data_IF_169086341310
#
_entry.id   IF_169086341310
#
_cell.length_a   1.000
_cell.length_b   1.000
_cell.length_c   1.000
_cell.angle_alpha   90.00
_cell.angle_beta   90.00
_cell.angle_gamma   90.00
#
_symmetry.space_group_name_H-M   'P 1'
#
loop_
_entity.id
_entity.type
_entity.pdbx_description
1 polymer ?
#
# COMPACT_ATOMS: atom_id res chain seq x y z
N UNK A 1 6.80 -17.33 21.32
CA UNK A 1 5.90 -18.91 20.72
C UNK A 1 4.89 -18.34 20.82
N UNK A 2 4.25 -17.29 21.50
CA UNK A 2 2.53 -17.10 22.05
C UNK A 2 2.46 -16.02 21.36
N UNK A 3 3.38 -14.91 20.67
CA UNK A 3 2.56 -14.20 20.21
C UNK A 3 2.38 -13.98 19.19
N UNK A 4 3.08 -14.85 18.22
CA UNK A 4 2.52 -15.22 16.60
C UNK A 4 1.72 -16.03 16.49
N UNK A 5 0.52 -16.62 17.68
CA UNK A 5 -0.42 -17.27 17.62
C UNK A 5 -1.37 -16.51 17.91
N UNK A 6 -1.08 -15.26 18.50
CA UNK A 6 -1.99 -14.20 18.74
C UNK A 6 -2.61 -13.51 16.98
N UNK A 7 -1.73 -12.81 16.67
CA UNK A 7 -2.11 -12.60 15.40
C UNK A 7 -2.54 -13.78 14.23
N UNK A 8 -2.26 -14.88 14.15
CA UNK A 8 -2.85 -15.77 13.79
C UNK A 8 -4.61 -16.34 14.25
N UNK A 9 -4.48 -15.73 15.48
CA UNK A 9 -6.31 -16.05 15.62
C UNK A 9 -7.22 -14.52 15.12
N UNK A 10 -6.09 -13.62 15.53
CA UNK A 10 -6.60 -12.27 14.87
C UNK A 10 -6.79 -12.21 13.54
N UNK A 11 -6.17 -13.03 12.57
CA UNK A 11 -6.10 -13.30 11.07
C UNK A 11 -7.75 -13.77 10.91
N UNK A 12 -8.23 -14.49 11.85
CA UNK A 12 -9.75 -15.09 10.95
C UNK A 12 -10.23 -14.82 11.98
N UNK A 13 -10.24 -13.90 13.18
CA UNK A 13 -11.35 -12.50 13.48
C UNK A 13 -11.92 -11.93 12.77
N UNK A 14 -10.80 -11.35 11.59
CA UNK A 14 -11.24 -10.10 10.62
C UNK A 14 -12.23 -10.64 9.79
N UNK A 15 -12.29 -11.96 9.25
CA UNK A 15 -13.48 -11.95 8.71
C UNK A 15 -14.71 -12.85 9.11
N UNK A 16 -14.26 -12.59 10.75
CA UNK A 16 -15.57 -12.82 11.58
C UNK A 16 -16.72 -11.61 12.40
N UNK A 17 -15.41 -10.47 12.80
CA UNK A 17 -15.84 -9.89 13.57
C UNK A 17 -16.92 -8.74 12.12
N UNK A 18 -17.24 -8.70 11.17
CA UNK A 18 -17.89 -8.30 10.24
C UNK A 18 -19.55 -9.08 10.61
N UNK A 19 -19.76 -10.04 10.97
CA UNK A 19 -20.73 -11.27 11.18
C UNK A 19 -21.02 -10.95 12.60
N UNK A 20 -20.57 -10.65 13.58
CA UNK A 20 -21.44 -10.66 14.94
C UNK A 20 -20.91 -9.52 15.51
N UNK A 21 -21.53 -8.30 16.21
CA UNK A 21 -23.01 -8.13 16.13
C UNK A 21 -23.51 -7.08 16.28
N UNK A 22 -24.01 -6.73 15.66
CA UNK A 22 -25.69 -6.05 15.27
C UNK A 22 -25.98 -5.86 13.93
N UNK A 23 -26.28 -7.37 14.01
CA UNK A 23 -26.88 -7.68 12.87
C UNK A 23 -27.92 -9.39 13.08
N UNK A 24 -29.07 -8.84 13.37
CA UNK A 24 -30.52 -10.09 14.14
C UNK A 24 -31.42 -9.12 13.76
N UNK A 25 -31.81 -8.45 12.84
CA UNK A 25 -33.24 -8.11 12.16
C UNK A 25 -33.19 -8.10 11.12
N UNK A 26 -32.11 -8.24 9.83
CA UNK A 26 -33.10 -7.59 8.39
C UNK A 26 -32.52 -8.63 7.34
N UNK A 27 -32.48 -10.05 7.75
CA UNK A 27 -32.21 -11.08 6.80
C UNK A 27 -32.78 -11.57 6.22
N UNK A 28 -33.69 -11.07 5.12
CA UNK A 28 -35.01 -11.39 4.33
C UNK A 28 -35.48 -10.28 2.95
N UNK A 29 -34.04 -9.37 2.75
CA UNK A 29 -33.82 -9.03 1.63
C UNK A 29 -33.06 -9.52 0.12
N UNK A 30 -33.40 -10.21 -0.65
CA UNK A 30 -32.29 -10.93 -1.54
C UNK A 30 -30.83 -9.71 -2.05
N UNK A 31 -30.02 -10.19 -1.90
CA UNK A 31 -28.54 -9.21 -1.94
C UNK A 31 -28.56 -9.08 -3.50
N UNK A 32 -29.00 -7.82 -4.25
CA UNK A 32 -29.22 -7.88 -5.81
C UNK A 32 -27.62 -7.63 -6.00
N UNK A 33 -26.92 -7.87 -7.22
CA UNK A 33 -25.80 -7.64 -7.25
C UNK A 33 -25.30 -6.61 -7.81
N UNK A 34 -24.80 -6.14 -6.74
CA UNK A 34 -23.73 -5.14 -6.63
C UNK A 34 -22.44 -4.76 -5.94
N UNK A 35 -21.71 -5.01 -7.20
CA UNK A 35 -20.08 -4.69 -6.92
C UNK A 35 -19.94 -3.83 -6.45
N UNK A 36 -19.50 -3.02 -5.25
CA UNK A 36 -19.01 -1.90 -4.85
C UNK A 36 -17.63 -1.96 -3.78
N UNK A 37 -16.63 -2.31 -4.69
CA UNK A 37 -15.30 -1.67 -4.09
C UNK A 37 -14.77 -0.10 -3.10
N UNK A 38 -16.22 0.77 -3.57
CA UNK A 38 -16.40 1.61 -4.05
C UNK A 38 -16.44 2.45 -2.43
N UNK A 39 -17.17 1.81 -1.56
CA UNK A 39 -17.69 2.48 -0.35
C UNK A 39 -17.22 3.34 0.79
N UNK A 40 -15.48 3.26 0.83
CA UNK A 40 -14.74 4.04 1.51
C UNK A 40 -14.05 5.50 1.36
N UNK A 41 -14.25 4.96 -0.19
CA UNK A 41 -13.65 6.59 -0.68
C UNK A 41 -14.21 7.98 -0.79
N UNK A 42 -15.72 7.60 -0.13
CA UNK A 42 -16.71 8.77 -0.22
C UNK A 42 -16.65 9.38 1.01
N UNK A 43 -15.97 8.86 2.02
CA UNK A 43 -16.05 9.55 3.15
C UNK A 43 -14.51 10.21 4.05
N UNK A 44 -14.52 10.92 4.96
CA UNK A 44 -13.62 11.45 5.02
C UNK A 44 -12.14 12.39 4.81
N UNK A 45 -12.38 13.61 4.81
CA UNK A 45 -11.14 14.54 5.03
C UNK A 45 -10.07 14.08 5.89
N UNK A 46 -10.44 14.42 7.54
CA UNK A 46 -9.89 14.29 8.55
C UNK A 46 -9.72 12.93 8.66
N UNK A 47 -10.02 11.82 9.01
CA UNK A 47 -9.62 9.95 9.12
C UNK A 47 -8.62 9.71 8.10
N UNK A 48 -8.81 10.62 6.79
CA UNK A 48 -7.42 10.17 5.82
C UNK A 48 -6.11 10.82 6.82
N UNK A 49 -6.01 11.80 7.27
CA UNK A 49 -4.81 12.29 7.77
C UNK A 49 -4.07 11.67 8.56
N UNK A 50 -5.56 11.27 9.83
CA UNK A 50 -5.09 10.44 10.93
C UNK A 50 -4.19 8.95 10.56
N UNK A 51 -5.04 8.15 9.32
CA UNK A 51 -4.74 7.23 8.93
C UNK A 51 -3.44 7.37 7.87
N UNK A 52 -2.79 8.23 7.15
CA UNK A 52 -1.73 8.21 6.45
C UNK A 52 -0.97 9.06 7.71
N UNK A 53 -0.71 9.04 8.73
CA UNK A 53 0.76 9.33 9.61
C UNK A 53 0.85 8.13 10.61
N UNK A 54 -0.45 7.72 11.26
CA UNK A 54 -0.78 6.73 12.48
C UNK A 54 -0.96 5.03 11.59
N UNK A 55 -1.54 4.69 11.02
CA UNK A 55 -1.73 3.77 9.71
C UNK A 55 -3.15 3.03 10.24
N UNK A 56 -3.28 2.04 10.23
CA UNK A 56 -4.50 1.01 10.43
C UNK A 56 -4.44 0.42 11.51
N UNK A 57 -3.97 -0.12 12.26
CA UNK A 57 -4.07 -0.20 13.44
C UNK A 57 -4.63 -0.34 14.08
N UNK A 58 -5.98 -1.14 15.08
CA UNK A 58 -6.97 -0.68 15.89
C UNK A 58 -6.82 0.05 17.09
N UNK A 59 -5.66 -0.15 17.54
CA UNK A 59 -5.60 0.20 19.18
C UNK A 59 -5.00 1.42 18.80
N UNK A 60 -3.92 1.92 17.50
CA UNK A 60 -3.52 3.04 17.45
C UNK A 60 -4.77 4.21 16.88
N UNK A 61 -5.52 3.52 16.36
CA UNK A 61 -6.63 4.09 15.67
C UNK A 61 -7.73 4.71 16.85
N UNK A 62 -7.80 3.53 17.88
CA UNK A 62 -8.90 3.84 19.03
C UNK A 62 -8.27 4.84 20.21
N UNK A 63 -6.66 4.66 20.53
CA UNK A 63 -6.19 5.72 21.41
C UNK A 63 -6.33 7.29 20.84
N UNK A 64 -6.30 8.16 21.70
CA UNK A 64 -6.35 9.14 21.51
C UNK A 64 -5.02 10.28 22.21
N UNK A 65 -4.51 9.64 22.94
CA UNK A 65 -3.12 10.39 23.38
C UNK A 65 -1.80 9.79 22.09
N UNK A 66 -1.31 10.92 21.45
CA UNK A 66 -0.28 10.90 20.21
C UNK A 66 1.17 10.06 21.04
N UNK A 67 1.21 10.40 22.18
CA UNK A 67 2.57 9.98 22.21
C UNK A 67 2.18 8.40 23.14
N UNK A 68 1.09 7.92 23.18
CA UNK A 68 0.46 6.32 23.97
C UNK A 68 0.24 6.16 22.30
N UNK A 69 0.19 6.43 21.32
CA UNK A 69 -0.25 5.76 19.77
C UNK A 69 1.27 5.37 19.42
N UNK A 70 2.41 6.58 19.18
CA UNK A 70 3.39 6.43 19.39
C UNK A 70 4.34 5.21 19.82
N UNK A 71 4.20 5.04 21.00
CA UNK A 71 4.82 4.13 22.20
C UNK A 71 4.27 2.81 21.41
N UNK A 72 3.11 2.90 21.22
CA UNK A 72 2.65 0.80 21.06
C UNK A 72 2.80 0.53 19.21
N UNK A 73 2.91 1.90 18.46
CA UNK A 73 3.21 1.76 16.99
C UNK A 73 5.21 1.46 16.83
N UNK A 74 5.64 1.92 18.24
CA UNK A 74 7.30 1.27 18.32
C UNK A 74 7.23 0.17 19.21
N UNK A 75 6.82 -0.18 19.65
CA UNK A 75 6.43 -1.78 20.54
C UNK A 75 6.03 -2.60 19.46
N UNK A 76 4.76 -2.41 18.44
CA UNK A 76 4.45 -3.32 17.79
C UNK A 76 5.61 -3.28 16.44
N UNK A 77 6.03 -2.34 15.97
CA UNK A 77 7.63 -2.22 14.98
C UNK A 77 8.74 -3.20 15.45
N UNK A 78 8.88 -3.10 16.71
CA UNK A 78 10.32 -3.95 17.40
C UNK A 78 10.00 -4.92 17.87
N UNK A 79 8.74 -5.42 17.75
CA UNK A 79 8.19 -6.84 18.51
C UNK A 79 8.61 -7.55 17.28
N UNK A 80 7.56 -7.05 16.49
CA UNK A 80 7.26 -7.89 15.06
C UNK A 80 8.34 -7.92 14.11
N UNK A 81 9.00 -6.42 13.80
CA UNK A 81 9.77 -6.61 12.49
C UNK A 81 11.13 -6.66 12.52
N UNK A 82 11.79 -6.19 14.21
CA UNK A 82 12.92 -6.21 14.55
C UNK A 82 12.94 -7.75 15.27
N UNK A 83 12.14 -8.36 15.76
CA UNK A 83 12.30 -9.68 16.60
C UNK A 83 12.06 -10.53 15.79
N UNK A 84 10.25 -10.61 15.78
CA UNK A 84 10.14 -12.15 15.17
C UNK A 84 10.06 -12.28 14.07
N UNK A 85 10.17 -11.89 13.27
CA UNK A 85 10.78 -11.37 11.43
C UNK A 85 12.17 -11.94 11.53
N UNK A 86 13.00 -11.55 12.23
CA UNK A 86 14.54 -11.20 12.35
C UNK A 86 14.65 -13.08 12.69
N UNK A 87 14.00 -13.69 13.63
CA UNK A 87 14.09 -14.44 14.70
C UNK A 87 13.32 -15.76 13.58
N UNK A 88 12.59 -15.58 13.06
CA UNK A 88 11.84 -16.44 12.03
C UNK A 88 12.72 -16.88 11.01
N UNK A 89 13.61 -16.15 10.42
CA UNK A 89 14.07 -16.12 9.08
C UNK A 89 15.47 -15.96 9.50
N UNK A 90 16.24 -16.11 10.49
CA UNK A 90 17.26 -16.35 11.12
C UNK A 90 18.53 -15.25 10.79
N UNK A 91 18.16 -14.08 10.74
CA UNK A 91 18.72 -13.29 9.48
C UNK A 91 20.01 -12.81 10.55
N UNK A 92 20.85 -13.23 9.80
CA UNK A 92 22.37 -12.80 10.16
C UNK A 92 22.93 -11.66 10.11
N UNK A 93 22.72 -10.53 8.96
CA UNK A 93 23.17 -9.16 8.97
C UNK A 93 21.82 -8.30 9.39
N UNK A 94 21.68 -8.03 10.49
CA UNK A 94 20.50 -7.22 11.11
C UNK A 94 20.70 -5.82 11.40
N UNK A 95 21.81 -5.41 10.73
CA UNK A 95 21.89 -3.53 10.59
C UNK A 95 21.37 -3.61 9.18
N UNK A 96 22.26 -4.58 7.75
CA UNK A 96 21.34 -4.25 7.02
C UNK A 96 20.05 -4.67 6.97
N UNK A 97 19.42 -5.67 7.11
CA UNK A 97 17.83 -6.02 7.25
C UNK A 97 17.11 -4.43 7.68
N UNK A 98 17.43 -3.79 8.60
CA UNK A 98 17.17 -2.36 8.93
C UNK A 98 17.24 -1.46 7.93
N UNK A 99 18.48 -1.03 7.67
CA UNK A 99 18.92 -0.43 6.99
C UNK A 99 17.74 -0.79 5.35
N UNK A 100 17.51 -1.85 5.24
CA UNK A 100 16.59 -2.01 3.89
C UNK A 100 15.49 -1.36 4.15
N UNK A 101 14.67 -1.88 5.56
CA UNK A 101 13.24 -1.40 5.65
C UNK A 101 13.18 -0.27 5.59
N UNK A 102 14.24 0.80 6.14
CA UNK A 102 14.19 2.26 6.32
C UNK A 102 14.60 2.65 5.06
N UNK A 103 15.30 2.45 4.12
CA UNK A 103 15.31 2.80 2.57
C UNK A 103 13.92 2.51 1.99
N UNK A 104 13.33 1.28 1.75
CA UNK A 104 12.22 1.00 1.39
C UNK A 104 10.93 2.19 1.92
N UNK A 105 11.28 2.66 3.10
CA UNK A 105 10.35 3.16 3.58
C UNK A 105 10.59 4.56 3.03
N UNK A 106 11.79 5.08 3.15
CA UNK A 106 11.60 6.48 2.48
C UNK A 106 11.17 6.58 1.00
N UNK A 107 11.53 5.53 0.28
CA UNK A 107 11.42 5.14 -1.29
C UNK A 107 9.94 4.38 -1.67
N UNK A 108 8.81 4.46 -0.35
CA UNK A 108 7.87 3.62 -0.92
C UNK A 108 6.94 4.02 -1.77
N UNK A 109 6.85 3.70 -3.24
CA UNK A 109 6.05 3.69 -4.22
C UNK A 109 6.98 4.47 -5.46
N UNK A 110 8.35 4.27 -5.21
CA UNK A 110 9.14 4.82 -6.13
C UNK A 110 10.21 3.44 -6.45
N UNK A 111 10.54 3.04 -7.72
CA UNK A 111 11.40 2.11 -8.24
C UNK A 111 12.33 1.93 -7.29
N UNK A 112 12.40 0.27 -7.07
CA UNK A 112 13.42 -0.63 -6.24
C UNK A 112 14.32 -1.00 -7.07
N UNK A 113 15.41 -0.36 -7.52
CA UNK A 113 16.57 -0.56 -7.77
C UNK A 113 17.99 -1.88 -7.00
N UNK A 114 17.46 -2.63 -7.20
CA UNK A 114 18.44 -4.11 -6.64
C UNK A 114 19.59 -3.52 -6.40
N UNK A 115 20.90 -3.12 -7.25
CA UNK A 115 21.64 -2.41 -7.23
C UNK A 115 21.78 -1.19 -6.50
N UNK A 116 21.24 -0.68 -6.37
CA UNK A 116 21.40 0.83 -5.81
C UNK A 116 21.41 0.38 -4.39
N UNK A 117 19.98 -0.65 -3.52
CA UNK A 117 19.53 -1.41 -2.47
C UNK A 117 20.53 -1.75 -2.24
N UNK A 118 20.98 -2.40 -2.57
CA UNK A 118 22.73 -3.13 -2.06
C UNK A 118 23.52 -2.70 -1.86
N UNK A 119 23.94 -1.55 -2.61
CA UNK A 119 24.90 -0.93 -1.90
C UNK A 119 24.92 0.02 -0.70
N UNK A 120 23.76 0.71 -0.72
CA UNK A 120 23.28 1.62 0.09
C UNK A 120 23.29 0.75 1.54
N UNK A 121 22.55 -0.27 1.44
CA UNK A 121 22.27 -1.08 2.53
C UNK A 121 23.74 -2.53 3.13
N UNK A 122 24.56 -2.09 2.19
CA UNK A 122 25.71 -2.89 2.70
C UNK A 122 25.09 -5.03 2.50
N UNK A 123 24.14 -4.81 1.79
CA UNK A 123 23.66 -6.57 1.72
C UNK A 123 24.50 -6.94 0.01
N UNK A 124 24.40 -8.56 0.39
CA UNK A 124 24.86 -9.18 -1.27
C UNK A 124 23.21 -9.22 -1.72
N UNK A 125 23.44 -9.37 -2.92
CA UNK A 125 21.76 -9.19 -3.91
C UNK A 125 20.91 -10.22 -3.63
N UNK A 126 21.49 -11.34 -3.35
CA UNK A 126 20.87 -12.62 -3.06
C UNK A 126 20.26 -12.63 -1.93
N UNK A 127 21.14 -11.81 -0.73
CA UNK A 127 20.63 -11.41 0.90
C UNK A 127 19.56 -10.18 0.39
N UNK A 128 19.47 -9.61 0.15
CA UNK A 128 18.57 -8.51 -0.39
C UNK A 128 17.18 -8.98 -0.96
N UNK A 129 17.41 -9.81 -1.93
CA UNK A 129 16.24 -10.60 -2.50
C UNK A 129 15.74 -11.39 -1.93
N UNK A 130 16.04 -12.05 -0.75
CA UNK A 130 15.42 -13.13 0.32
C UNK A 130 14.82 -12.13 1.30
N UNK A 131 15.69 -10.89 1.36
CA UNK A 131 14.61 -9.70 2.44
C UNK A 131 13.62 -9.19 2.33
N UNK A 132 13.70 -8.77 0.66
CA UNK A 132 12.65 -8.32 -0.01
C UNK A 132 11.36 -9.61 0.38
N UNK A 133 11.84 -10.57 -0.29
CA UNK A 133 10.77 -11.76 -0.36
C UNK A 133 9.76 -12.41 1.51
N UNK A 134 11.18 -12.04 2.23
CA UNK A 134 10.49 -12.24 3.35
C UNK A 134 9.60 -11.11 4.33
N UNK A 135 9.79 -9.47 3.38
CA UNK A 135 8.99 -9.21 4.22
C UNK A 135 7.72 -8.98 3.15
N UNK A 136 7.72 -9.29 2.14
CA UNK A 136 6.08 -9.55 1.40
C UNK A 136 5.43 -10.75 1.66
N UNK A 137 6.36 -11.64 2.21
CA UNK A 137 5.56 -12.97 2.87
C UNK A 137 5.05 -12.53 4.20
N UNK A 138 5.61 -11.99 4.77
CA UNK A 138 4.96 -11.53 6.48
C UNK A 138 4.62 -10.59 6.72
N UNK A 139 3.83 -10.02 5.44
CA UNK A 139 2.99 -8.47 4.91
C UNK A 139 3.09 -7.41 5.39
N UNK A 140 4.70 -6.96 5.27
CA UNK A 140 5.21 -6.00 5.50
C UNK A 140 5.44 -4.78 4.60
N UNK A 141 5.10 -5.13 3.29
CA UNK A 141 5.82 -4.73 2.16
C UNK A 141 4.82 -5.47 1.23
N UNK A 142 4.37 -5.07 -0.13
CA UNK A 142 4.09 -5.64 -1.17
C UNK A 142 4.57 -4.59 -2.43
N UNK A 143 5.05 -6.09 -3.68
CA UNK A 143 5.65 -5.20 -4.19
C UNK A 143 4.59 -5.63 -5.42
N UNK A 144 4.45 -3.90 -6.09
CA UNK A 144 3.74 -4.00 -7.20
C UNK A 144 4.53 -4.16 -8.96
N UNK A 145 4.02 -4.67 -9.49
CA UNK A 145 4.70 -4.82 -10.81
C UNK A 145 4.62 -4.23 -11.73
N UNK A 146 5.46 -3.85 -12.85
CA UNK A 146 5.39 -3.29 -14.06
C UNK A 146 4.11 -3.54 -15.20
N UNK A 147 3.18 -3.24 -15.06
CA UNK A 147 2.05 -3.47 -15.94
C UNK A 147 2.75 -3.58 -17.73
N UNK A 148 2.55 -4.45 -18.75
CA UNK A 148 3.17 -4.98 -19.62
C UNK A 148 2.53 -5.98 -20.07
N UNK A 149 2.19 -5.19 -21.76
CA UNK A 149 1.72 -6.41 -23.00
C UNK A 149 2.94 -6.57 -23.81
N UNK A 150 3.79 -6.04 -23.73
CA UNK A 150 4.65 -5.94 -24.66
C UNK A 150 6.16 -5.66 -24.37
N UNK A 151 6.89 -6.88 -23.81
CA UNK A 151 8.13 -6.55 -22.87
C UNK A 151 9.42 -5.90 -23.93
N UNK A 152 9.01 -5.66 -25.00
CA UNK A 152 10.37 -5.08 -25.81
C UNK A 152 10.12 -3.68 -25.53
N UNK A 153 9.25 -3.22 -25.36
CA UNK A 153 9.00 -1.75 -25.50
C UNK A 153 9.13 -0.86 -23.88
N UNK A 154 8.67 -2.18 -23.39
CA UNK A 154 8.84 -1.53 -21.57
C UNK A 154 9.97 -1.86 -21.23
N UNK A 155 10.96 -1.09 -20.46
CA UNK A 155 11.92 -1.16 -19.89
C UNK A 155 12.44 -1.66 -18.65
N UNK A 156 11.46 -2.06 -17.80
CA UNK A 156 11.87 -2.11 -16.17
C UNK A 156 11.26 -3.57 -16.04
N UNK A 157 11.99 -4.44 -15.38
CA UNK A 157 11.25 -5.45 -14.72
C UNK A 157 11.38 -4.85 -12.81
N UNK A 158 11.62 -3.96 -12.57
CA UNK A 158 12.10 -3.18 -11.40
C UNK A 158 10.82 -3.35 -10.99
N UNK A 159 10.27 -3.17 -9.45
CA UNK A 159 8.89 -3.08 -8.24
C UNK A 159 9.32 -2.08 -8.06
N UNK A 160 8.07 -1.39 -8.12
CA UNK A 160 7.54 -0.53 -6.55
C UNK A 160 7.12 -1.87 -5.63
N UNK A 161 7.85 -1.03 -4.27
CA UNK A 161 7.33 -1.47 -3.08
C UNK A 161 6.44 -0.69 -2.24
N UNK A 162 5.38 -1.07 -1.60
CA UNK A 162 4.92 -0.33 -0.89
C UNK A 162 4.45 -0.94 0.81
N UNK A 163 4.79 -0.24 1.50
CA UNK A 163 3.94 -1.00 3.09
C UNK A 163 2.67 -0.70 2.86
N UNK A 164 1.80 -2.29 3.89
CA UNK A 164 0.80 -2.61 4.37
C UNK A 164 0.05 -1.76 4.84
N UNK A 165 0.71 -0.71 5.94
CA UNK A 165 0.39 0.12 6.62
C UNK A 165 1.43 1.27 6.68
N UNK A 166 1.13 2.55 6.44
CA UNK A 166 1.73 3.53 6.65
C UNK A 166 2.06 3.80 8.38
N UNK A 167 1.73 3.60 9.33
CA UNK A 167 2.18 3.57 10.37
C UNK A 167 3.33 2.69 10.79
N UNK A 168 3.64 1.69 10.52
CA UNK A 168 4.70 0.78 10.51
C UNK A 168 5.90 1.40 9.55
N UNK A 169 5.49 1.79 8.33
CA UNK A 169 6.47 2.91 7.48
C UNK A 169 7.04 4.36 8.01
N UNK A 170 5.96 4.74 8.77
CA UNK A 170 6.39 6.18 9.59
C UNK A 170 7.28 5.62 10.89
N UNK A 171 7.06 4.82 11.93
CA UNK A 171 7.77 4.50 12.53
C UNK A 171 9.49 3.61 11.86
N UNK A 172 9.46 3.12 10.77
CA UNK A 172 10.33 3.05 10.18
C UNK A 172 11.52 3.82 9.65
N UNK A 173 11.29 5.13 9.34
CA UNK A 173 12.22 6.36 9.27
C UNK A 173 11.90 7.33 10.75
N UNK A 174 11.47 7.20 11.77
CA UNK A 174 10.86 7.79 12.60
C UNK A 174 10.55 9.27 12.21
N UNK A 175 9.43 9.20 11.45
CA UNK A 175 8.68 10.32 11.32
C UNK A 175 7.26 10.47 11.35
N UNK A 176 6.85 10.49 12.83
CA UNK A 176 5.07 10.68 12.92
C UNK A 176 4.50 12.29 13.13
N UNK A 177 5.48 13.54 11.59
CA UNK A 177 4.84 14.50 12.07
C UNK A 177 2.99 14.20 11.19
N UNK A 178 3.10 16.08 11.33
CA UNK A 178 1.83 15.99 10.77
C UNK A 178 1.68 16.23 9.66
N UNK A 179 0.73 15.84 8.77
CA UNK A 179 0.94 15.08 7.35
C UNK A 179 1.38 16.91 6.32
N UNK A 180 0.29 18.14 6.80
CA UNK A 180 0.76 19.28 6.53
C UNK A 180 2.68 19.86 6.51
N UNK A 181 2.87 19.07 7.25
CA UNK A 181 4.35 19.53 7.43
C UNK A 181 5.40 18.54 6.34
N UNK A 182 4.74 17.22 6.10
CA UNK A 182 5.54 16.66 5.76
C UNK A 182 5.80 16.71 3.73
N UNK A 183 6.99 16.05 3.50
CA UNK A 183 7.25 16.42 1.89
C UNK A 183 6.80 15.29 0.96
N UNK A 184 6.29 14.57 1.92
CA UNK A 184 6.53 12.88 1.07
C UNK A 184 5.03 12.73 1.46
N UNK A 185 3.91 13.64 1.93
CA UNK A 185 2.40 13.89 1.77
C UNK A 185 2.05 13.01 0.74
N UNK A 186 2.24 13.17 -0.32
CA UNK A 186 1.36 12.39 -1.89
C UNK A 186 2.17 11.01 -1.98
N UNK A 187 3.10 10.50 -1.40
CA UNK A 187 3.80 8.96 -1.27
C UNK A 187 2.78 8.26 -0.19
N UNK A 188 2.45 9.20 0.86
CA UNK A 188 1.99 8.81 1.95
C UNK A 188 0.50 7.86 1.28
N UNK A 189 -0.20 9.24 0.51
CA UNK A 189 -1.36 9.17 0.04
C UNK A 189 -1.49 7.73 -1.19
N UNK A 190 -0.40 7.27 -1.75
CA UNK A 190 -0.26 6.53 -2.99
C UNK A 190 -0.30 5.33 -1.87
N UNK A 191 0.88 5.61 -1.08
CA UNK A 191 0.94 4.08 -0.33
C UNK A 191 -0.43 3.61 0.01
N UNK A 192 -1.44 4.91 0.91
CA UNK A 192 -2.01 3.53 2.09
C UNK A 192 -3.29 3.37 0.62
N UNK A 193 -3.17 4.26 -0.68
CA UNK A 193 -4.31 3.75 -1.70
C UNK A 193 -3.77 2.51 -2.46
N UNK A 194 -2.56 2.51 -2.12
CA UNK A 194 -2.16 0.76 -2.59
C UNK A 194 -2.28 -0.25 -1.81
N UNK A 195 -2.21 0.29 0.01
CA UNK A 195 -2.73 -1.27 1.24
C UNK A 195 -4.12 -1.21 0.58
N UNK A 196 -4.71 -0.21 0.75
CA UNK A 196 -6.20 -0.33 0.55
C UNK A 196 -6.91 -1.09 -0.60
N UNK A 197 -6.25 -1.17 -1.87
CA UNK A 197 -6.42 -1.92 -3.08
C UNK A 197 -6.07 -3.11 -3.07
N UNK A 198 -4.78 -3.54 -2.33
CA UNK A 198 -4.33 -5.34 -1.83
C UNK A 198 -5.68 -5.65 -1.06
N UNK A 199 -5.87 -5.01 0.06
CA UNK A 199 -7.23 -5.65 1.16
C UNK A 199 -8.07 -5.98 0.30
N UNK A 200 -8.32 -5.16 -0.45
CA UNK A 200 -9.94 -4.79 -1.24
C UNK A 200 -10.17 -5.85 -2.48
N UNK A 201 -8.87 -6.14 -3.51
CA UNK A 201 -8.71 -5.98 -4.75
C UNK A 201 -9.17 -7.89 -4.71
N UNK A 202 -10.15 -8.00 -5.70
CA UNK A 202 -10.57 -9.52 -5.91
C UNK A 202 -9.55 -10.87 -6.07
N UNK A 203 -9.71 -12.04 -5.85
CA UNK A 203 -8.54 -12.86 -5.50
C UNK A 203 -7.81 -12.70 -7.00
N UNK A 204 -8.25 -12.37 -8.43
CA UNK A 204 -7.98 -12.52 -10.41
C UNK A 204 -7.59 -11.00 -10.59
N UNK A 205 -7.65 -10.11 -9.40
CA UNK A 205 -7.28 -9.10 -10.18
C UNK A 205 -5.73 -8.44 -9.43
N UNK A 206 -4.82 -8.15 -10.59
CA UNK A 206 -3.57 -8.00 -9.76
C UNK A 206 -3.29 -6.68 -9.43
N UNK A 207 -2.86 -5.43 -9.54
CA UNK A 207 -2.37 -4.56 -8.85
C UNK A 207 -0.78 -3.88 -9.57
N UNK A 208 -0.84 -3.47 -10.68
CA UNK A 208 0.53 -3.24 -11.19
C UNK A 208 0.39 -1.92 -11.58
N UNK A 209 1.40 -1.45 -11.80
CA UNK A 209 1.97 0.01 -12.39
C UNK A 209 2.56 0.05 -13.84
N UNK A 210 1.99 1.07 -14.73
CA UNK A 210 2.33 1.55 -16.09
C UNK A 210 4.04 2.57 -15.74
N UNK A 211 4.66 2.77 -16.86
CA UNK A 211 5.44 3.64 -17.02
C UNK A 211 6.38 3.31 -18.01
N UNK A 212 6.26 3.92 -18.82
CA UNK A 212 7.53 4.08 -20.58
C UNK A 212 8.62 4.91 -20.11
N UNK A 213 9.53 4.41 -21.50
CA UNK A 213 11.42 4.93 -21.34
C UNK A 213 11.14 6.50 -20.83
N UNK A 214 10.23 7.29 -21.79
CA UNK A 214 10.13 9.04 -21.55
C UNK A 214 9.35 8.88 -19.68
N UNK A 215 9.37 8.28 -19.26
CA UNK A 215 9.38 7.86 -17.46
C UNK A 215 8.35 8.69 -17.38
N UNK A 216 7.01 8.42 -18.27
CA UNK A 216 5.68 8.91 -18.25
C UNK A 216 4.92 7.56 -17.10
N UNK A 217 4.01 8.06 -16.44
CA UNK A 217 3.58 7.12 -15.60
C UNK A 217 2.02 7.05 -15.07
N UNK A 218 1.98 5.70 -14.76
CA UNK A 218 0.42 5.72 -13.79
C UNK A 218 0.84 5.20 -12.92
N UNK A 219 0.15 5.26 -11.52
CA UNK A 219 0.81 4.73 -10.23
C UNK A 219 0.12 3.52 -9.97
N UNK A 220 -1.31 3.25 -11.07
CA UNK A 220 -1.86 1.82 -10.31
C UNK A 220 -2.86 1.59 -12.09
N UNK A 221 -2.14 0.80 -11.89
CA UNK A 221 -3.52 -0.32 -13.15
C UNK A 221 -3.85 -1.41 -12.23
N UNK A 222 -5.06 -1.60 -12.58
CA UNK A 222 -5.77 -3.01 -11.75
C UNK A 222 -6.35 -3.41 -13.14
N UNK A 223 -5.61 -4.99 -13.09
CA UNK A 223 -6.03 -5.60 -14.27
C UNK A 223 -6.22 -7.12 -13.84
N UNK A 224 -6.83 -7.58 -14.32
CA UNK A 224 -7.70 -9.15 -14.25
C UNK A 224 -9.42 -9.49 -14.74
N UNK A 225 -9.39 -10.60 -15.12
CA UNK A 225 -10.89 -11.17 -15.74
C UNK A 225 -10.86 -10.13 -16.93
N UNK A 226 -9.87 -9.87 -17.88
CA UNK A 226 -10.34 -9.17 -19.04
C UNK A 226 -10.74 -7.53 -18.83
N UNK A 227 -10.54 -7.17 -17.82
CA UNK A 227 -10.71 -6.07 -17.10
C UNK A 227 -9.39 -5.06 -17.09
N UNK A 228 -9.44 -3.74 -17.43
CA UNK A 228 -7.85 -3.37 -17.40
C UNK A 228 -8.10 -1.71 -16.85
N UNK A 229 -7.93 -1.46 -15.72
CA UNK A 229 -8.62 0.29 -15.01
C UNK A 229 -7.27 1.12 -14.80
N UNK A 230 -6.52 2.31 -15.70
CA UNK A 230 -6.09 2.97 -14.98
C UNK A 230 -6.52 4.03 -13.70
N UNK A 231 -5.67 3.91 -11.74
CA UNK A 231 -6.12 4.88 -11.36
C UNK A 231 -4.88 6.00 -11.33
N UNK A 232 -4.91 7.09 -10.87
CA UNK A 232 -3.76 7.86 -10.60
C UNK A 232 -3.93 8.71 -9.05
N UNK A 233 -3.47 8.80 -8.61
CA UNK A 233 -3.21 9.11 -6.70
C UNK A 233 -3.04 10.97 -7.15
N UNK A 234 -3.19 11.66 -6.64
CA UNK A 234 -3.53 12.91 -6.50
C UNK A 234 -3.40 13.77 -5.07
N UNK A 235 -2.42 13.46 -4.09
CA UNK A 235 -2.33 14.41 -2.93
C UNK A 235 -2.31 15.86 -3.03
N UNK A 236 -3.50 16.38 -3.63
CA UNK A 236 -3.61 18.17 -3.42
C UNK A 236 -5.37 18.21 -3.88
N UNK A 237 -5.89 19.53 -3.84
CA UNK A 237 -6.98 19.88 -3.70
C UNK A 237 -7.65 19.37 -5.33
N UNK A 238 -8.97 19.09 -5.45
CA UNK A 238 -9.45 18.53 -6.81
C UNK A 238 -9.83 20.30 -7.34
N UNK A 239 -8.97 20.20 -8.58
CA UNK A 239 -9.40 21.12 -9.55
C UNK A 239 -9.86 21.10 -10.56
N UNK A 240 -10.56 20.26 -10.69
CA UNK A 240 -11.48 20.16 -12.37
C UNK A 240 -11.38 18.37 -12.20
N UNK A 241 -12.25 17.71 -13.31
CA UNK A 241 -11.80 16.42 -14.32
C UNK A 241 -10.95 16.40 -15.43
N UNK A 242 -9.71 16.69 -14.88
CA UNK A 242 -8.51 16.17 -15.62
C UNK A 242 -7.89 14.92 -15.86
N UNK A 243 -7.99 14.43 -16.79
CA UNK A 243 -7.07 13.31 -16.74
C UNK A 243 -5.98 13.33 -16.81
N UNK A 244 -5.07 12.86 -15.71
CA UNK A 244 -3.49 12.70 -16.22
C UNK A 244 -3.17 12.55 -17.17
N UNK A 245 -1.80 13.06 -17.87
CA UNK A 245 -1.18 12.89 -18.59
C UNK A 245 -0.58 11.43 -18.93
N UNK A 246 -0.20 10.97 -17.92
CA UNK A 246 0.08 9.79 -17.41
C UNK A 246 -0.89 8.62 -18.05
N UNK A 247 -2.26 8.91 -17.78
CA UNK A 247 -3.26 8.29 -17.97
C UNK A 247 -3.93 8.12 -19.44
N UNK A 248 -3.56 9.33 -20.10
CA UNK A 248 -3.96 9.67 -21.21
C UNK A 248 -2.98 8.96 -22.40
N UNK A 249 -1.66 9.27 -22.24
CA UNK A 249 -0.64 8.27 -23.00
C UNK A 249 -0.80 6.65 -22.58
N UNK A 250 -1.56 5.99 -21.64
CA UNK A 250 -1.45 4.64 -21.31
C UNK A 250 -3.14 4.54 -22.04
N UNK A 251 -3.68 5.22 -22.20
CA UNK A 251 -4.70 4.80 -22.86
C UNK A 251 -5.03 4.87 -24.31
N UNK A 252 -3.83 5.50 -25.30
CA UNK A 252 -3.58 5.66 -26.17
C UNK A 252 -2.66 3.72 -26.63
N UNK A 253 -2.18 3.57 -25.57
CA UNK A 253 -1.04 1.95 -26.12
C UNK A 253 -2.35 1.22 -25.70
N UNK A 254 -3.42 1.24 -24.63
CA UNK A 254 -3.82 0.38 -23.99
C UNK A 254 -5.40 1.12 -24.10
N UNK A 255 -6.53 0.55 -24.92
CA UNK A 255 -7.39 0.95 -25.16
C UNK A 255 -8.39 0.07 -24.45
N UNK A 256 -8.30 0.71 -22.86
CA UNK A 256 -9.25 0.02 -21.72
C UNK A 256 -10.98 0.49 -21.88
N UNK A 257 -11.82 -0.24 -21.80
CA UNK A 257 -13.25 -0.10 -22.05
C UNK A 257 -13.66 0.31 -20.47
N UNK A 258 -12.80 0.65 -19.30
CA UNK A 258 -13.00 1.02 -18.08
C UNK A 258 -12.81 2.73 -18.08
N UNK A 259 -13.33 2.97 -17.36
CA UNK A 259 -13.52 4.87 -17.21
C UNK A 259 -12.35 4.85 -16.13
N UNK A 260 -11.20 5.88 -16.27
CA UNK A 260 -10.20 6.28 -15.40
C UNK A 260 -10.59 6.54 -14.03
N UNK A 261 -9.39 6.27 -12.94
CA UNK A 261 -10.22 6.48 -11.71
C UNK A 261 -8.99 7.65 -11.20
N UNK A 262 -9.59 8.64 -10.98
CA UNK A 262 -8.72 9.71 -10.27
C UNK A 262 -8.70 9.93 -8.80
N UNK A 263 -8.01 9.79 -7.67
CA UNK A 263 -8.38 10.55 -6.54
C UNK A 263 -7.58 11.50 -6.47
N UNK A 264 -7.83 12.31 -5.25
CA UNK A 264 -7.62 13.27 -4.39
C UNK A 264 -7.87 13.66 -3.86
N UNK A 265 -6.67 14.54 -2.85
CA UNK A 265 -7.35 14.44 -1.56
C UNK A 265 -8.66 15.17 -1.00
N UNK A 266 -9.55 14.81 -1.69
CA UNK A 266 -10.91 15.80 -1.46
C UNK A 266 -11.85 15.03 -2.50
N UNK A 267 -11.32 14.58 -3.71
CA UNK A 267 -12.21 13.76 -4.43
C UNK A 267 -12.01 12.17 -4.60
N UNK A 268 -12.92 11.71 -4.78
CA UNK A 268 -12.72 10.17 -5.95
C UNK A 268 -13.92 10.00 -6.38
N UNK A 269 -13.46 10.06 -8.57
CA UNK A 269 -14.09 10.01 -8.89
C UNK A 269 -13.60 8.97 -10.29
N UNK A 270 -14.59 8.78 -11.26
CA UNK A 270 -14.35 8.72 -12.65
C UNK A 270 -14.27 10.22 -13.23
N UNK A 271 -13.28 10.22 -14.26
CA UNK A 271 -13.32 11.41 -15.46
C UNK A 271 -13.60 10.76 -16.46
N UNK A 272 -14.81 11.75 -16.95
CA UNK A 272 -14.70 11.68 -18.33
C UNK A 272 -13.71 11.85 -19.85
#
# INVERSE_FOLDING_TARGET
MLSSFWIFAEKNAWRVWCATAVCAHWWQIPIPRLFQPVFWLRTVSVTTEIFLVWGGYPRVALERDEQRKAAYLSELYNAYVRKDIKDLARIDNVSGFNNLITALAHQAGGLANISELSIATRLARDTLEHYLFLLENTFIIKGALPFSRNPRKEISKMRKYYFLDNGLRNIAIRSLAALDSRPDAGELAENAVFADLTKKSPLLEEIGFWRTQSKTEVDFILHGEGRLRPLGVKFRPFSGPKIPGGIRSFRQDYPAKERPLVLTRDYFGTTE
#
